data_IF_637520846675
#
_entry.id   IF_637520846675
#
_cell.length_a   1.000
_cell.length_b   1.000
_cell.length_c   1.000
_cell.angle_alpha   90.00
_cell.angle_beta   90.00
_cell.angle_gamma   90.00
#
_symmetry.space_group_name_H-M   'P 1'
#
loop_
_entity.id
_entity.type
_entity.pdbx_description
1 polymer ?
#
# COMPACT_ATOMS: atom_id res chain seq x y z
N UNK A 1 -24.25 12.37 0.43
CA UNK A 1 -22.83 12.05 -0.02
C UNK A 1 -21.74 11.71 0.97
N UNK A 2 -21.60 10.32 1.18
CA UNK A 2 -20.19 10.07 2.11
C UNK A 2 -19.20 10.05 1.17
N UNK A 3 -18.00 10.63 1.45
CA UNK A 3 -16.56 10.25 0.83
C UNK A 3 -15.61 9.17 1.54
N UNK A 4 -15.87 7.92 1.20
CA UNK A 4 -14.79 7.28 1.73
C UNK A 4 -13.17 7.68 1.47
N UNK A 5 -12.80 8.00 2.21
CA UNK A 5 -11.51 8.25 2.29
C UNK A 5 -11.07 6.71 2.23
N UNK A 6 -10.41 6.55 1.45
CA UNK A 6 -9.01 4.81 2.04
C UNK A 6 -7.92 5.45 2.24
N UNK A 7 -7.30 4.99 2.95
CA UNK A 7 -5.98 5.28 3.78
C UNK A 7 -5.18 4.63 3.30
N UNK A 8 -4.02 4.68 3.22
CA UNK A 8 -2.78 3.67 2.40
C UNK A 8 -2.02 3.29 4.02
N UNK A 9 -1.82 2.05 3.77
CA UNK A 9 -1.33 1.15 4.85
C UNK A 9 0.40 1.19 4.52
N UNK A 10 1.02 2.30 5.53
CA UNK A 10 2.65 1.95 5.43
C UNK A 10 3.13 1.06 6.32
N UNK A 11 4.03 0.00 5.69
CA UNK A 11 4.81 -1.29 6.28
C UNK A 11 5.84 -0.94 7.27
N UNK A 12 6.06 -1.62 8.38
CA UNK A 12 6.74 -1.76 9.56
C UNK A 12 7.90 -1.92 9.05
N UNK A 13 9.00 -0.83 8.76
CA UNK A 13 10.55 -1.04 8.94
C UNK A 13 11.45 -0.39 10.09
N UNK A 14 11.76 -0.94 11.11
CA UNK A 14 13.11 -0.60 11.72
C UNK A 14 13.00 0.56 12.33
N UNK A 15 13.13 0.35 13.89
CA UNK A 15 13.78 1.36 14.47
C UNK A 15 14.55 0.41 15.63
N UNK A 16 15.77 0.43 15.59
CA UNK A 16 16.72 -0.22 16.60
C UNK A 16 17.25 0.84 18.05
N UNK A 17 16.86 0.44 18.87
CA UNK A 17 17.95 0.64 20.16
C UNK A 17 17.92 2.00 20.61
N UNK A 18 17.88 2.38 21.91
CA UNK A 18 18.90 3.02 22.68
C UNK A 18 17.92 2.38 24.27
N UNK A 19 18.98 1.99 25.28
CA UNK A 19 19.01 1.03 26.33
C UNK A 19 19.40 3.08 27.22
N UNK A 20 18.29 3.18 27.41
CA UNK A 20 18.62 4.81 28.55
C UNK A 20 18.37 3.62 29.81
N UNK A 21 19.40 3.38 30.38
CA UNK A 21 19.51 3.49 31.87
C UNK A 21 19.24 4.80 32.77
N UNK A 22 18.05 4.55 33.32
CA UNK A 22 17.55 4.91 34.29
C UNK A 22 17.36 4.14 36.03
N UNK A 23 19.09 4.39 36.87
CA UNK A 23 19.16 4.67 38.07
C UNK A 23 17.32 4.37 38.69
N UNK A 24 17.14 3.18 39.30
CA UNK A 24 17.31 3.03 41.16
C UNK A 24 17.13 4.07 41.80
N UNK A 25 15.96 5.20 42.10
CA UNK A 25 16.11 5.71 43.46
C UNK A 25 15.09 4.92 44.42
N UNK A 26 15.99 4.31 45.17
CA UNK A 26 15.53 3.63 46.50
C UNK A 26 15.43 4.46 47.56
N UNK A 27 14.46 5.62 47.36
CA UNK A 27 14.03 6.35 48.86
C UNK A 27 13.03 5.95 49.66
N UNK A 28 12.73 5.20 50.58
CA UNK A 28 11.83 5.29 52.01
C UNK A 28 10.54 5.79 51.59
N UNK A 29 9.97 4.27 51.25
CA UNK A 29 8.77 4.57 52.11
C UNK A 29 7.89 3.30 52.65
N UNK A 30 7.23 3.90 53.78
CA UNK A 30 7.20 3.00 55.05
C UNK A 30 6.39 1.96 54.73
N UNK A 31 6.31 0.87 55.37
CA UNK A 31 5.95 -0.62 55.85
C UNK A 31 4.21 0.06 56.18
N UNK A 32 2.99 -0.52 55.15
CA UNK A 32 1.85 -0.35 55.17
C UNK A 32 1.28 -2.20 55.63
N UNK A 33 0.87 -2.64 56.65
CA UNK A 33 0.44 -3.50 57.72
C UNK A 33 -0.79 -4.15 56.00
N UNK A 34 -0.15 -5.72 56.35
CA UNK A 34 -1.17 -6.32 55.66
C UNK A 34 -2.61 -6.65 56.31
N UNK A 35 -3.55 -6.08 55.78
CA UNK A 35 -4.90 -6.47 55.82
C UNK A 35 -5.50 -7.97 55.59
N UNK A 36 -5.71 -8.53 56.20
CA UNK A 36 -6.45 -9.91 56.02
C UNK A 36 -7.91 -9.51 55.52
N UNK A 37 -7.92 -9.78 54.14
CA UNK A 37 -9.23 -9.94 53.77
C UNK A 37 -10.17 -11.16 53.61
N UNK A 38 -11.44 -11.04 54.36
CA UNK A 38 -12.04 -11.96 54.93
C UNK A 38 -12.19 -13.48 53.71
N UNK A 39 -12.49 -14.00 53.89
CA UNK A 39 -12.73 -15.22 53.07
C UNK A 39 -14.23 -15.22 52.53
N UNK A 40 -14.86 -14.18 51.64
CA UNK A 40 -16.17 -14.44 51.39
C UNK A 40 -16.38 -15.83 50.23
N UNK A 41 -17.42 -16.16 51.32
CA UNK A 41 -18.15 -17.46 50.26
C UNK A 41 -19.01 -16.40 49.08
N UNK A 42 -18.82 -16.97 48.20
CA UNK A 42 -19.84 -15.99 46.95
C UNK A 42 -20.74 -16.99 46.45
N UNK A 43 -21.98 -16.46 47.15
CA UNK A 43 -23.12 -17.17 46.88
C UNK A 43 -23.67 -17.93 45.44
N UNK A 44 -23.15 -18.87 45.07
CA UNK A 44 -23.96 -19.55 43.74
C UNK A 44 -25.17 -19.14 42.92
N UNK A 45 -26.18 -18.92 43.89
CA UNK A 45 -27.31 -18.20 43.52
C UNK A 45 -27.66 -16.35 42.84
N UNK A 46 -26.77 -15.67 43.22
CA UNK A 46 -26.59 -14.65 42.74
C UNK A 46 -26.11 -14.16 40.99
N UNK A 47 -25.54 -15.50 40.47
CA UNK A 47 -24.87 -15.70 39.25
C UNK A 47 -25.85 -16.60 38.11
N UNK A 48 -27.31 -16.78 38.82
CA UNK A 48 -28.30 -17.30 37.82
C UNK A 48 -29.52 -16.33 37.57
N UNK A 49 -29.20 -15.08 37.72
CA UNK A 49 -30.48 -14.28 37.28
C UNK A 49 -30.81 -13.93 36.18
N UNK A 50 -29.74 -13.38 35.30
CA UNK A 50 -29.78 -11.95 34.17
C UNK A 50 -28.95 -12.33 33.13
N UNK A 51 -28.73 -13.53 32.69
CA UNK A 51 -27.72 -13.87 31.66
C UNK A 51 -28.94 -14.61 30.55
N UNK A 52 -30.68 -14.61 30.37
CA UNK A 52 -31.35 -14.95 29.56
C UNK A 52 -32.57 -13.93 29.26
N UNK A 53 -32.22 -12.45 28.62
CA UNK A 53 -32.99 -12.10 27.80
C UNK A 53 -32.93 -11.07 27.05
N UNK A 54 -31.61 -11.27 26.65
CA UNK A 54 -31.25 -10.13 25.36
C UNK A 54 -31.49 -11.09 24.10
N UNK A 55 -32.65 -11.03 23.26
CA UNK A 55 -32.78 -11.34 22.38
C UNK A 55 -32.20 -10.20 21.06
N UNK A 56 -30.87 -10.78 21.09
CA UNK A 56 -30.60 -9.78 19.55
C UNK A 56 -30.89 -10.19 18.20
N UNK A 57 -31.51 -9.18 17.90
CA UNK A 57 -32.13 -8.94 16.02
C UNK A 57 -30.61 -9.48 15.55
N UNK A 58 -31.44 -10.52 14.49
CA UNK A 58 -30.11 -11.15 13.54
C UNK A 58 -29.79 -9.86 12.69
N UNK A 59 -28.27 -9.96 12.46
CA UNK A 59 -28.65 -8.23 11.70
C UNK A 59 -27.85 -9.45 10.91
N UNK A 60 -27.82 -9.35 9.57
CA UNK A 60 -27.34 -9.53 8.23
C UNK A 60 -25.64 -8.81 8.28
N UNK A 61 -24.88 -9.66 8.17
CA UNK A 61 -23.30 -9.44 8.28
C UNK A 61 -23.03 -8.17 6.43
N UNK A 62 -23.07 -6.74 6.22
CA UNK A 62 -23.18 -6.65 5.61
C UNK A 62 -21.56 -6.61 5.16
N UNK A 63 -21.21 -7.59 4.28
CA UNK A 63 -19.96 -8.03 4.00
C UNK A 63 -19.33 -6.54 3.00
N UNK A 64 -18.79 -5.92 3.59
CA UNK A 64 -17.99 -4.28 2.89
C UNK A 64 -16.81 -5.12 2.80
N UNK A 65 -16.79 -5.90 1.57
CA UNK A 65 -15.63 -5.96 1.12
C UNK A 65 -16.08 -6.27 -0.61
N UNK A 66 -16.14 -5.55 -1.64
CA UNK A 66 -16.40 -5.78 -3.12
C UNK A 66 -15.02 -6.52 -3.38
N UNK A 67 -15.05 -7.54 -3.78
CA UNK A 67 -13.71 -8.88 -4.40
C UNK A 67 -13.34 -7.60 -5.67
N UNK A 68 -11.46 -7.72 -5.31
CA UNK A 68 -11.04 -6.92 -6.40
C UNK A 68 -11.56 -7.19 -7.62
N UNK A 69 -11.95 -6.47 -8.65
CA UNK A 69 -12.32 -6.74 -10.24
C UNK A 69 -11.47 -7.09 -10.95
N UNK A 70 -11.53 -7.63 -12.16
CA UNK A 70 -10.38 -8.12 -12.74
C UNK A 70 -9.86 -6.84 -13.28
N UNK A 71 -10.19 -5.77 -13.54
CA UNK A 71 -10.05 -4.77 -13.64
C UNK A 71 -8.99 -4.15 -13.06
N UNK A 72 -9.29 -4.05 -11.69
CA UNK A 72 -8.50 -3.63 -10.80
C UNK A 72 -7.12 -4.44 -10.42
N UNK A 73 -7.07 -5.60 -10.92
CA UNK A 73 -6.03 -6.18 -10.94
C UNK A 73 -5.22 -6.54 -12.10
N UNK A 74 -5.39 -5.95 -13.04
CA UNK A 74 -4.88 -5.80 -14.51
C UNK A 74 -4.38 -4.26 -14.37
N UNK A 75 -4.91 -2.93 -13.79
CA UNK A 75 -4.12 -2.25 -13.39
C UNK A 75 -3.02 -1.84 -12.42
N UNK A 76 -3.61 -3.09 -11.26
CA UNK A 76 -2.53 -3.29 -10.64
C UNK A 76 -0.99 -4.03 -11.06
N UNK A 77 -1.07 -4.75 -11.74
CA UNK A 77 -0.53 -5.62 -12.62
C UNK A 77 0.46 -4.54 -13.57
N UNK A 78 -0.16 -3.33 -14.49
CA UNK A 78 0.34 -3.01 -15.03
C UNK A 78 1.32 -1.46 -14.56
N UNK A 79 0.94 -1.24 -13.40
CA UNK A 79 1.64 -0.20 -12.50
C UNK A 79 2.56 -1.18 -11.64
N UNK A 80 2.65 -2.43 -11.00
CA UNK A 80 3.55 -3.04 -10.74
C UNK A 80 4.78 -3.16 -11.87
N UNK A 81 4.53 -3.40 -13.26
CA UNK A 81 4.90 -3.97 -14.52
C UNK A 81 6.36 -2.75 -14.77
N UNK A 82 5.42 -1.29 -14.87
CA UNK A 82 5.77 -0.27 -14.57
C UNK A 82 7.17 0.06 -13.74
N UNK A 83 6.94 0.35 -12.41
CA UNK A 83 7.69 0.25 -11.60
C UNK A 83 8.75 -0.44 -11.36
N UNK A 84 8.60 -1.94 -11.97
CA UNK A 84 10.17 -2.73 -11.77
C UNK A 84 10.63 -2.34 -13.02
N UNK A 85 10.10 -2.06 -14.02
CA UNK A 85 11.23 -1.38 -14.96
C UNK A 85 12.14 -0.46 -14.96
N UNK A 86 11.70 0.39 -14.29
CA UNK A 86 12.49 1.58 -13.49
C UNK A 86 13.37 1.42 -12.53
N UNK A 87 13.00 0.62 -11.95
CA UNK A 87 13.71 0.11 -10.63
C UNK A 87 15.03 -0.50 -11.01
N UNK A 88 14.75 -1.54 -12.22
CA UNK A 88 15.86 -2.63 -12.90
C UNK A 88 16.58 -1.33 -14.05
N UNK A 89 16.28 0.19 -14.16
CA UNK A 89 16.53 0.32 -15.42
C UNK A 89 17.91 1.32 -15.28
N UNK A 90 19.13 0.70 -15.80
CA UNK A 90 19.93 1.04 -15.38
C UNK A 90 20.86 2.87 -16.69
N UNK A 91 20.78 3.81 -15.61
CA UNK A 91 20.85 4.89 -16.22
C UNK A 91 22.05 4.67 -17.20
N UNK A 92 23.21 4.29 -16.99
CA UNK A 92 24.18 3.72 -17.74
C UNK A 92 24.70 3.29 -19.31
N UNK A 93 23.59 2.95 -19.73
CA UNK A 93 22.95 2.28 -20.97
C UNK A 93 22.12 3.39 -21.85
N UNK A 94 22.23 4.67 -20.72
CA UNK A 94 21.71 5.53 -21.71
C UNK A 94 22.40 6.64 -22.17
N UNK A 95 22.44 6.09 -23.68
CA UNK A 95 23.28 7.01 -24.37
C UNK A 95 23.45 8.70 -24.58
N UNK A 96 24.24 9.49 -24.07
CA UNK A 96 24.41 10.60 -24.03
C UNK A 96 24.10 11.52 -24.97
N UNK A 97 22.88 12.16 -25.32
CA UNK A 97 22.59 13.19 -26.49
C UNK A 97 23.09 14.67 -25.59
N UNK A 98 24.68 15.20 -26.74
CA UNK A 98 24.93 16.12 -26.53
C UNK A 98 23.58 17.49 -27.22
N UNK A 99 22.98 17.80 -26.59
CA UNK A 99 22.07 18.72 -27.28
C UNK A 99 23.12 20.04 -27.81
N UNK A 100 23.79 19.82 -29.10
CA UNK A 100 24.06 21.19 -29.99
C UNK A 100 23.38 21.93 -29.61
N UNK A 101 22.82 22.78 -29.12
CA UNK A 101 22.17 24.08 -28.95
C UNK A 101 23.07 24.86 -30.26
N UNK A 102 22.38 25.51 -31.34
CA UNK A 102 23.24 26.17 -31.87
C UNK A 102 23.23 27.75 -31.24
N UNK A 103 24.31 28.33 -31.15
CA UNK A 103 24.93 29.46 -30.73
C UNK A 103 24.13 30.46 -31.52
N UNK A 104 23.80 31.24 -30.84
CA UNK A 104 23.31 32.88 -30.88
C UNK A 104 24.27 33.36 -32.10
N UNK A 105 24.38 33.85 -33.52
CA UNK A 105 25.42 33.87 -34.45
C UNK A 105 25.22 35.37 -33.69
N UNK A 106 27.20 35.72 -33.38
CA UNK A 106 27.89 36.79 -32.70
C UNK A 106 27.77 37.90 -33.71
N UNK A 107 27.51 39.09 -33.29
CA UNK A 107 27.68 40.61 -34.01
C UNK A 107 28.80 40.35 -35.04
N UNK A 108 30.33 39.43 -34.45
CA UNK A 108 31.26 39.23 -35.81
C UNK A 108 30.66 37.99 -36.81
N UNK A 109 29.44 37.32 -36.28
CA UNK A 109 29.15 36.28 -37.54
C UNK A 109 28.36 37.12 -38.18
N UNK A 110 27.59 37.66 -37.75
CA UNK A 110 26.80 38.66 -38.60
C UNK A 110 27.29 39.77 -39.04
N UNK A 111 28.75 40.36 -38.68
CA UNK A 111 29.31 41.23 -39.90
C UNK A 111 29.94 40.63 -40.99
N UNK A 112 30.31 39.19 -41.01
CA UNK A 112 31.22 38.39 -41.28
C UNK A 112 30.40 37.95 -42.62
N UNK A 113 28.91 37.83 -42.65
CA UNK A 113 27.50 37.38 -43.00
C UNK A 113 27.79 38.47 -44.51
N UNK A 114 27.73 39.70 -42.74
CA UNK A 114 27.06 41.16 -44.38
C UNK A 114 28.69 41.10 -45.12
N UNK A 115 29.84 41.36 -44.49
CA UNK A 115 31.27 41.52 -45.31
C UNK A 115 31.73 40.70 -46.61
N UNK A 116 30.74 39.17 -46.04
CA UNK A 116 30.99 38.06 -47.25
C UNK A 116 29.96 38.96 -48.51
N UNK A 117 30.66 39.66 -49.14
CA UNK A 117 29.81 40.30 -50.23
C UNK A 117 30.34 39.12 -51.27
N UNK A 118 29.27 37.84 -51.03
CA UNK A 118 28.82 37.22 -52.52
C UNK A 118 28.24 38.42 -53.35
N UNK A 119 29.03 38.61 -54.41
CA UNK A 119 27.91 39.12 -55.31
C UNK A 119 26.78 39.22 -55.49
N UNK A 120 25.64 39.45 -55.34
CA UNK A 120 24.44 38.78 -55.71
C UNK A 120 24.28 38.90 -57.32
N UNK A 121 24.02 36.94 -57.69
CA UNK A 121 24.41 36.84 -58.85
C UNK A 121 23.56 37.30 -59.90
N UNK A 122 24.07 38.55 -60.53
CA UNK A 122 23.51 39.18 -61.29
C UNK A 122 23.08 38.42 -62.29
N UNK A 123 21.25 38.40 -62.76
CA UNK A 123 20.53 37.74 -63.53
C UNK A 123 20.72 36.97 -64.78
N UNK A 124 21.61 37.41 -65.25
CA UNK A 124 22.52 36.63 -66.72
C UNK A 124 22.77 35.66 -65.77
N UNK A 125 23.86 35.22 -64.59
CA UNK A 125 24.51 34.17 -64.51
C UNK A 125 24.10 33.54 -63.62
N UNK A 126 22.96 33.42 -63.85
CA UNK A 126 22.39 31.97 -63.07
C UNK A 126 21.72 30.73 -64.02
N UNK A 127 22.20 29.83 -63.83
CA UNK A 127 21.74 28.94 -64.54
C UNK A 127 20.22 28.81 -65.35
N UNK A 128 20.14 29.49 -66.46
CA UNK A 128 19.06 29.65 -66.84
C UNK A 128 18.14 28.56 -67.46
N UNK A 129 17.57 28.02 -66.52
CA UNK A 129 16.22 26.69 -67.07
C UNK A 129 16.34 26.53 -68.21
N UNK A 130 16.47 25.44 -69.24
CA UNK A 130 16.56 25.47 -70.61
C UNK A 130 14.81 25.75 -70.56
N UNK A 131 14.54 26.32 -71.92
CA UNK A 131 13.59 26.38 -72.29
C UNK A 131 12.38 24.95 -72.56
N UNK A 132 13.51 23.80 -72.58
CA UNK A 132 13.22 22.50 -72.55
C UNK A 132 12.48 21.79 -71.57
N UNK A 133 12.92 22.08 -70.10
CA UNK A 133 12.41 21.56 -68.56
C UNK A 133 11.37 22.56 -68.54
N UNK A 134 11.19 23.50 -68.92
CA UNK A 134 9.80 24.59 -68.73
C UNK A 134 8.80 24.24 -69.19
N UNK A 135 8.91 23.70 -70.83
CA UNK A 135 7.62 22.72 -71.56
C UNK A 135 7.43 21.50 -70.99
N UNK A 136 8.44 20.92 -70.54
CA UNK A 136 8.22 19.70 -69.99
C UNK A 136 7.64 20.16 -68.15
N UNK A 137 7.78 20.55 -67.66
CA UNK A 137 6.82 21.26 -66.31
C UNK A 137 5.78 21.69 -67.02
N UNK A 138 5.33 22.24 -67.55
CA UNK A 138 3.71 22.74 -68.39
C UNK A 138 3.25 21.26 -69.43
N UNK A 139 3.69 20.51 -69.39
CA UNK A 139 3.23 18.85 -69.93
C UNK A 139 2.40 18.45 -68.37
N UNK A 140 3.27 18.49 -67.42
CA UNK A 140 2.67 17.95 -65.98
C UNK A 140 1.50 18.61 -65.20
N UNK A 141 0.16 18.70 -65.84
CA UNK A 141 -0.59 19.07 -65.11
C UNK A 141 -0.68 18.48 -63.61
N UNK A 142 -0.21 19.00 -62.36
CA UNK A 142 -0.76 18.62 -61.50
C UNK A 142 -1.71 18.65 -61.07
N UNK A 143 -2.08 17.72 -60.43
CA UNK A 143 -4.15 17.54 -59.88
C UNK A 143 -4.21 18.34 -58.43
N UNK A 144 -4.92 19.38 -58.38
CA UNK A 144 -4.66 19.83 -57.70
C UNK A 144 -5.56 19.06 -56.15
N UNK A 145 -4.64 18.56 -54.93
CA UNK A 145 -4.83 17.63 -54.12
C UNK A 145 -4.99 18.90 -52.71
N UNK A 146 -6.39 18.85 -52.74
CA UNK A 146 -6.52 19.39 -51.06
C UNK A 146 -5.93 18.88 -50.33
N UNK A 147 -5.11 19.36 -49.78
CA UNK A 147 -4.32 18.65 -48.18
C UNK A 147 -5.23 19.35 -47.20
N UNK A 148 -5.53 18.32 -46.93
CA UNK A 148 -6.76 18.38 -45.59
C UNK A 148 -5.49 18.65 -44.29
N UNK A 149 -5.31 19.54 -43.72
CA UNK A 149 -4.64 19.68 -42.58
C UNK A 149 -5.67 19.70 -41.37
N UNK A 150 -5.49 18.49 -41.20
CA UNK A 150 -6.43 17.99 -39.97
C UNK A 150 -5.65 18.77 -38.20
N UNK A 151 -5.41 20.07 -38.63
CA UNK A 151 -5.66 20.72 -37.33
C UNK A 151 -6.78 20.98 -36.93
N UNK A 152 -7.36 20.13 -35.93
CA UNK A 152 -8.71 20.56 -35.17
C UNK A 152 -8.06 21.71 -34.45
N UNK A 153 -8.97 22.53 -34.31
CA UNK A 153 -8.55 23.95 -32.85
C UNK A 153 -9.13 23.14 -31.96
N UNK A 154 -8.54 22.82 -30.73
CA UNK A 154 -8.63 22.75 -29.36
C UNK A 154 -10.83 22.69 -29.24
N UNK A 155 -11.50 21.67 -28.87
CA UNK A 155 -13.32 22.15 -28.94
C UNK A 155 -12.98 22.79 -27.27
N UNK A 156 -14.06 23.23 -27.41
CA UNK A 156 -14.92 24.21 -26.10
C UNK A 156 -15.11 23.27 -25.22
N UNK A 157 -14.95 22.08 -25.35
CA UNK A 157 -14.80 20.80 -23.85
C UNK A 157 -13.00 20.84 -23.26
N UNK A 158 -12.38 20.95 -24.32
CA UNK A 158 -11.09 20.51 -23.74
C UNK A 158 -10.22 21.96 -23.59
N UNK A 159 -10.65 23.16 -23.97
CA UNK A 159 -10.44 24.68 -23.19
C UNK A 159 -11.20 24.61 -21.69
N UNK A 160 -12.08 23.56 -21.63
CA UNK A 160 -12.67 24.05 -20.24
C UNK A 160 -12.18 22.79 -19.17
N UNK A 161 -11.65 21.62 -19.89
CA UNK A 161 -10.59 20.87 -19.00
C UNK A 161 -9.83 21.19 -18.76
N UNK A 162 -8.73 22.04 -19.82
CA UNK A 162 -7.61 22.74 -19.33
C UNK A 162 -7.78 23.51 -18.43
N UNK A 163 -8.89 24.25 -18.00
CA UNK A 163 -8.86 25.27 -17.28
C UNK A 163 -9.00 24.98 -15.73
N UNK A 164 -9.68 23.67 -16.10
CA UNK A 164 -10.03 23.11 -14.54
C UNK A 164 -8.81 22.65 -13.68
N UNK A 165 -8.18 21.98 -14.77
CA UNK A 165 -6.76 21.15 -14.14
C UNK A 165 -5.65 22.41 -14.15
N UNK A 166 -5.53 23.51 -15.03
CA UNK A 166 -4.77 25.22 -14.77
C UNK A 166 -5.18 25.40 -13.60
N UNK A 167 -6.63 25.72 -12.89
CA UNK A 167 -7.12 25.87 -11.65
C UNK A 167 -6.64 25.23 -10.42
N UNK A 168 -7.38 23.91 -10.83
CA UNK A 168 -6.68 23.26 -9.68
C UNK A 168 -4.90 23.12 -9.57
N UNK A 169 -4.00 23.10 -10.20
CA UNK A 169 -2.67 23.06 -9.92
C UNK A 169 -2.66 24.47 -9.60
N UNK A 170 -2.73 25.48 -9.79
CA UNK A 170 -2.56 26.86 -9.21
C UNK A 170 -3.21 26.68 -7.66
N UNK A 171 -4.12 26.22 -7.88
CA UNK A 171 -4.57 26.29 -6.10
C UNK A 171 -3.85 25.24 -5.02
N UNK A 172 -3.17 24.46 -5.94
CA UNK A 172 -1.83 23.77 -4.76
C UNK A 172 -0.58 24.23 -4.69
N UNK A 173 -0.27 24.74 -5.70
CA UNK A 173 0.94 25.52 -5.74
C UNK A 173 0.66 26.77 -5.05
N UNK A 174 -0.11 27.63 -4.76
CA UNK A 174 -0.37 28.62 -4.10
C UNK A 174 -1.30 28.23 -2.59
N UNK A 175 -1.20 27.02 -2.24
CA UNK A 175 -1.87 26.53 -0.99
C UNK A 175 -0.83 27.03 0.25
N UNK A 176 -1.25 27.89 0.91
CA UNK A 176 -0.74 28.32 2.41
C UNK A 176 -1.47 27.55 3.48
N UNK A 177 0.06 26.38 3.98
CA UNK A 177 0.01 25.42 5.00
C UNK A 177 -0.43 25.72 6.41
N UNK A 178 -0.36 26.93 6.68
CA UNK A 178 -0.65 27.97 7.69
C UNK A 178 -2.17 28.45 7.85
N UNK A 179 -2.69 28.53 6.65
CA UNK A 179 -4.23 28.32 6.82
C UNK A 179 -5.15 27.20 7.24
N UNK A 180 -4.36 26.46 7.73
CA UNK A 180 -5.01 24.79 7.90
C UNK A 180 -4.98 24.98 9.83
N UNK A 181 -6.22 24.74 9.96
CA UNK A 181 -6.55 24.85 11.33
C UNK A 181 -5.76 23.16 12.06
N UNK A 182 -5.05 23.64 13.20
CA UNK A 182 -4.01 23.01 14.21
C UNK A 182 -4.74 21.76 14.66
N UNK A 183 -5.25 20.42 14.22
CA UNK A 183 -6.05 19.72 14.98
C UNK A 183 -4.87 18.96 15.58
N UNK A 184 -5.46 18.67 17.42
CA UNK A 184 -4.66 17.90 18.16
C UNK A 184 -5.53 17.17 17.92
N UNK A 185 -4.72 15.86 17.87
CA UNK A 185 -4.82 14.61 17.07
C UNK A 185 -5.19 13.65 18.85
N UNK A 186 -6.07 13.69 19.74
CA UNK A 186 -5.94 13.01 21.13
C UNK A 186 -5.71 11.36 20.51
N UNK A 187 -4.43 10.56 21.04
CA UNK A 187 -4.64 9.47 20.43
C UNK A 187 -4.86 9.22 21.81
N UNK A 188 -6.20 8.88 22.14
CA UNK A 188 -6.70 7.70 23.41
C UNK A 188 -6.00 6.27 23.36
N UNK A 189 -5.00 6.18 22.90
CA UNK A 189 -4.13 5.19 23.71
C UNK A 189 -4.65 4.98 25.60
N UNK A 190 -5.95 4.17 26.03
CA UNK A 190 -6.12 3.90 26.90
C UNK A 190 -4.85 2.99 27.63
N UNK A 191 -4.64 3.37 28.76
CA UNK A 191 -3.83 2.72 29.41
C UNK A 191 -3.92 1.21 29.83
N UNK A 192 -3.63 0.35 29.58
CA UNK A 192 -4.19 -0.97 30.32
C UNK A 192 -4.98 -0.61 31.57
N UNK A 193 -5.90 -1.82 31.41
CA UNK A 193 -6.82 -1.25 33.08
C UNK A 193 -5.96 -2.53 34.08
N UNK A 194 -6.13 -2.36 35.56
CA UNK A 194 -5.59 -2.76 36.45
C UNK A 194 -6.15 -3.94 36.65
N UNK A 195 -7.34 -4.50 35.59
CA UNK A 195 -7.50 -5.77 35.23
C UNK A 195 -6.80 -6.53 34.33
N UNK A 196 -6.67 -6.01 33.07
CA UNK A 196 -5.33 -6.46 31.98
C UNK A 196 -4.35 -6.72 32.35
N UNK A 197 -3.83 -6.28 33.51
CA UNK A 197 -2.17 -6.58 33.90
C UNK A 197 -2.48 -7.76 34.94
N UNK A 198 -3.70 -8.21 35.58
CA UNK A 198 -3.70 -8.74 36.87
C UNK A 198 -3.94 -10.48 35.38
N UNK A 199 -4.79 -10.08 34.45
CA UNK A 199 -4.92 -11.24 33.97
C UNK A 199 -3.75 -12.06 32.87
N UNK A 200 -3.04 -10.57 32.49
CA UNK A 200 -1.31 -11.09 32.10
C UNK A 200 -0.51 -11.77 32.81
N UNK A 201 -0.56 -11.14 34.19
CA UNK A 201 0.51 -12.12 35.09
C UNK A 201 -0.22 -13.13 35.48
N UNK A 202 -1.19 -13.36 35.75
CA UNK A 202 -1.92 -14.76 35.55
C UNK A 202 -1.66 -15.78 34.41
N UNK A 203 -1.49 -15.16 32.99
CA UNK A 203 -1.06 -16.42 32.03
C UNK A 203 0.54 -16.22 32.14
N UNK A 204 1.13 -15.16 32.27
CA UNK A 204 2.59 -15.24 32.82
C UNK A 204 3.19 -16.24 33.69
N UNK A 205 2.29 -16.53 34.88
CA UNK A 205 2.19 -17.03 35.89
C UNK A 205 2.35 -18.50 35.40
N UNK A 206 1.25 -19.12 34.94
CA UNK A 206 0.73 -20.05 34.11
C UNK A 206 2.34 -20.98 33.08
N UNK A 207 2.64 -19.76 32.31
CA UNK A 207 3.75 -20.70 31.47
C UNK A 207 4.93 -20.90 32.29
N UNK A 208 5.24 -19.51 33.56
CA UNK A 208 6.71 -20.33 33.94
C UNK A 208 6.06 -21.39 35.03
N UNK A 209 5.28 -21.40 35.19
CA UNK A 209 4.82 -22.85 35.89
C UNK A 209 5.30 -24.27 35.32
N UNK A 210 4.45 -24.06 33.96
CA UNK A 210 4.86 -25.35 33.05
C UNK A 210 6.60 -25.63 32.23
N UNK A 211 6.64 -24.57 32.01
CA UNK A 211 8.22 -24.04 31.36
C UNK A 211 9.20 -24.80 32.91
N UNK A 212 8.71 -24.29 33.85
CA UNK A 212 9.77 -25.08 34.97
C UNK A 212 9.29 -26.13 35.87
N UNK A 213 8.34 -26.83 35.31
CA UNK A 213 7.90 -28.22 35.66
C UNK A 213 8.54 -29.19 35.65
N UNK A 214 8.99 -29.69 36.96
CA UNK A 214 10.02 -30.73 37.09
C UNK A 214 9.14 -31.87 37.04
N UNK A 215 9.37 -32.78 35.98
CA UNK A 215 9.08 -34.08 35.45
C UNK A 215 9.15 -35.25 36.93
N UNK A 216 10.07 -34.97 37.59
CA UNK A 216 10.53 -35.90 38.44
C UNK A 216 9.93 -35.65 39.70
N UNK A 217 9.49 -34.84 40.03
CA UNK A 217 8.75 -34.40 40.67
C UNK A 217 7.31 -35.10 41.20
N UNK A 218 6.98 -36.31 39.97
CA UNK A 218 5.77 -36.41 39.76
C UNK A 218 5.51 -38.10 40.33
N UNK A 219 4.86 -38.16 41.14
CA UNK A 219 4.70 -39.56 41.68
C UNK A 219 4.37 -40.52 40.49
N UNK A 220 5.04 -41.88 40.46
CA UNK A 220 4.98 -42.75 39.69
C UNK A 220 3.50 -43.45 39.62
N UNK A 221 3.18 -43.50 38.69
CA UNK A 221 1.40 -44.08 38.55
C UNK A 221 1.82 -45.64 37.75
N UNK A 222 1.43 -46.44 38.19
CA UNK A 222 1.29 -47.65 38.19
C UNK A 222 0.04 -48.22 36.68
N UNK A 223 0.01 -47.81 35.56
CA UNK A 223 -1.09 -47.41 34.69
C UNK A 223 -1.97 -49.32 34.77
N UNK A 224 -2.85 -49.60 34.72
CA UNK A 224 -3.62 -50.72 34.93
C UNK A 224 -4.27 -51.15 33.40
N UNK A 225 -3.69 -51.43 33.07
CA UNK A 225 -4.12 -51.64 31.51
C UNK A 225 -4.94 -52.68 31.22
N UNK A 226 -6.38 -52.94 31.44
CA UNK A 226 -7.41 -53.86 31.68
C UNK A 226 -7.00 -54.55 30.19
N UNK A 227 -6.25 -55.67 29.55
CA UNK A 227 -6.43 -56.09 28.38
C UNK A 227 -7.57 -57.05 28.71
N UNK A 228 -9.04 -57.16 28.10
CA UNK A 228 -9.68 -58.07 28.35
C UNK A 228 -9.75 -58.81 26.77
N UNK A 229 -9.29 -60.05 27.16
CA UNK A 229 -9.66 -61.17 25.90
C UNK A 229 -10.60 -61.46 26.28
N UNK A 230 -10.72 -61.04 24.60
CA UNK A 230 -12.31 -61.61 24.02
C UNK A 230 -12.68 -62.63 25.08
N UNK A 231 -14.08 -63.03 25.37
CA UNK A 231 -14.36 -64.57 26.05
C UNK A 231 -14.82 -65.18 24.65
N UNK A 232 -14.86 -66.63 25.00
CA UNK A 232 -15.26 -67.52 23.82
C UNK A 232 -16.58 -67.01 23.35
N UNK A 233 -17.59 -66.74 23.86
CA UNK A 233 -19.09 -66.23 23.52
C UNK A 233 -18.70 -65.31 22.33
N UNK A 234 -17.51 -63.88 22.89
CA UNK A 234 -17.50 -63.05 21.92
C UNK A 234 -16.74 -63.22 20.56
N UNK A 235 -15.42 -64.73 20.42
CA UNK A 235 -14.98 -65.75 19.31
C UNK A 235 -16.27 -66.08 18.48
N UNK A 236 -17.31 -66.81 19.57
CA UNK A 236 -18.65 -67.37 18.60
C UNK A 236 -19.54 -66.81 17.95
N UNK A 237 -19.82 -65.63 18.86
CA UNK A 237 -20.67 -64.58 18.04
C UNK A 237 -19.94 -63.85 16.15
N UNK A 238 -18.37 -63.84 16.69
CA UNK A 238 -17.34 -63.31 15.29
C UNK A 238 -17.98 -64.37 14.16
N UNK A 239 -17.07 -65.91 14.85
CA UNK A 239 -17.27 -66.96 14.01
C UNK A 239 -18.43 -67.05 13.23
N UNK A 240 -19.93 -66.77 13.87
CA UNK A 240 -21.36 -66.86 13.75
C UNK A 240 -21.51 -65.64 12.67
N UNK A 241 -21.42 -64.64 13.04
CA UNK A 241 -21.26 -63.45 11.87
C UNK A 241 -20.48 -63.45 10.07
N UNK A 242 -19.26 -64.02 10.17
CA UNK A 242 -18.47 -64.39 9.43
C UNK A 242 -19.31 -65.63 8.27
N UNK A 243 -20.00 -66.26 8.74
CA UNK A 243 -20.90 -67.31 7.83
C UNK A 243 -22.12 -66.93 7.85
N UNK A 244 -22.85 -66.03 7.89
CA UNK A 244 -23.54 -65.31 7.17
C UNK A 244 -23.72 -64.23 6.29
N UNK A 245 -22.57 -63.76 5.60
CA UNK A 245 -22.19 -62.95 4.95
C UNK A 245 -22.25 -64.04 3.00
#
# INVERSE_FOLDING_TARGET
MISLLIEPRIPDQFYLCTVISFRFLRSSCSILPKRSIMSGHVNKEVLKGEINKVTLRPTEPVVKGVLPTKEDLQSERAHHSLIQGIEKFDKNKLEHAETKEPRLPNAIDIEVERHANMPSPNLNDVPKVGPDFKNELNQIKLHHTETQVKVRLPSESDLIEEKKHHDLISGIEGFNKKQLNHQEVQEASALPSAEDLKTERVHHDVIQGVENFDKKALNHANPTEKIVLPTAADIQREREGLHSK
#
